data_IF_300506603660
#
_entry.id   IF_300506603660
#
_cell.length_a   1.000
_cell.length_b   1.000
_cell.length_c   1.000
_cell.angle_alpha   90.00
_cell.angle_beta   90.00
_cell.angle_gamma   90.00
#
_symmetry.space_group_name_H-M   'P 1'
#
loop_
_entity.id
_entity.type
_entity.pdbx_description
1 polymer ?
#
# COMPACT_ATOMS: atom_id res chain seq x y z
N UNK A 1 11.75 -20.23 -0.68
CA UNK A 1 12.48 -18.94 0.03
C UNK A 1 11.50 -17.76 -0.72
N UNK A 2 11.34 -16.80 -0.39
CA UNK A 2 10.69 -15.75 -0.96
C UNK A 2 11.52 -14.93 -1.87
N UNK A 3 11.26 -14.06 -3.33
CA UNK A 3 12.23 -13.69 -4.18
C UNK A 3 12.72 -11.69 -3.96
N UNK A 4 13.63 -11.40 -3.79
CA UNK A 4 14.15 -10.07 -3.69
C UNK A 4 12.29 -9.40 -4.20
N UNK A 5 12.38 -9.65 -5.04
CA UNK A 5 11.34 -8.37 -6.02
C UNK A 5 10.42 -8.59 -4.89
N UNK A 6 9.75 -10.09 -4.51
CA UNK A 6 8.63 -10.35 -3.67
C UNK A 6 8.63 -9.31 -2.63
N UNK A 7 9.66 -9.54 -1.52
CA UNK A 7 10.19 -8.32 -0.55
C UNK A 7 10.13 -7.15 -0.58
N UNK A 8 10.54 -6.63 -1.71
CA UNK A 8 10.47 -5.28 -2.10
C UNK A 8 9.25 -4.67 -2.00
N UNK A 9 8.61 -5.29 -2.70
CA UNK A 9 6.83 -5.35 -2.71
C UNK A 9 6.55 -5.05 -1.77
N UNK A 10 6.10 -6.42 -0.86
CA UNK A 10 5.88 -6.46 0.48
C UNK A 10 6.28 -5.23 1.56
N UNK A 11 7.78 -4.74 1.65
CA UNK A 11 7.70 -3.94 2.29
C UNK A 11 7.15 -2.49 1.75
N UNK A 12 7.13 -2.21 0.38
CA UNK A 12 6.66 -0.74 0.15
C UNK A 12 5.19 -0.95 0.36
N UNK A 13 4.32 -1.77 0.01
CA UNK A 13 3.27 -1.97 0.50
C UNK A 13 2.53 -1.39 1.75
N UNK A 14 3.13 -2.57 2.45
CA UNK A 14 3.09 -2.80 4.26
C UNK A 14 3.20 -0.98 4.71
N UNK A 15 4.43 0.03 3.99
CA UNK A 15 4.18 1.60 4.27
C UNK A 15 2.85 2.36 4.31
N UNK A 16 2.47 1.70 2.62
CA UNK A 16 1.44 2.35 1.96
C UNK A 16 -0.01 2.10 3.02
N UNK A 17 0.01 0.66 2.99
CA UNK A 17 -0.94 0.24 3.99
C UNK A 17 -1.11 1.07 5.86
N UNK A 18 -0.30 1.60 6.11
CA UNK A 18 0.02 1.79 7.50
C UNK A 18 -0.38 3.13 7.20
N UNK A 19 -0.10 3.95 6.12
CA UNK A 19 -0.85 5.24 6.29
C UNK A 19 -1.51 5.26 5.65
N UNK A 20 -2.72 4.52 4.83
CA UNK A 20 -3.65 4.27 5.11
C UNK A 20 -4.56 4.07 6.73
N UNK A 21 -4.03 2.72 7.35
CA UNK A 21 -4.53 2.94 8.20
C UNK A 21 -4.02 4.01 9.62
N UNK A 22 -3.39 4.69 9.39
CA UNK A 22 -3.46 5.78 10.19
C UNK A 22 -4.21 6.95 9.92
N UNK A 23 -4.72 7.05 8.77
CA UNK A 23 -5.89 8.39 8.65
C UNK A 23 -6.92 7.52 8.28
N UNK A 24 -7.26 6.22 8.70
CA UNK A 24 -8.98 5.80 8.83
C UNK A 24 -9.71 5.94 9.95
N UNK A 25 -10.38 7.26 10.04
CA UNK A 25 -10.97 7.25 11.46
C UNK A 25 -11.99 6.05 11.74
N UNK A 26 -12.37 5.12 10.93
CA UNK A 26 -13.00 3.60 11.23
C UNK A 26 -11.84 3.24 12.18
N UNK A 27 -11.23 3.33 12.51
CA UNK A 27 -10.06 2.82 13.26
C UNK A 27 -9.86 3.14 15.03
N UNK A 28 -9.95 2.32 15.68
CA UNK A 28 -9.46 2.39 16.92
C UNK A 28 -8.64 3.58 17.07
N UNK A 29 -8.50 5.01 18.10
CA UNK A 29 -7.14 5.85 18.02
C UNK A 29 -5.87 5.06 18.36
N UNK A 30 -5.97 4.11 19.45
CA UNK A 30 -5.02 3.25 19.01
C UNK A 30 -4.32 3.05 18.54
N UNK A 31 -5.06 2.35 17.40
CA UNK A 31 -4.03 1.46 16.16
C UNK A 31 -3.57 2.46 15.23
N UNK A 32 -4.14 3.65 14.90
CA UNK A 32 -3.94 5.20 14.32
C UNK A 32 -2.80 5.14 14.71
N UNK A 33 -2.34 5.76 15.85
CA UNK A 33 -1.08 6.39 16.66
C UNK A 33 -0.46 5.32 16.64
N UNK A 34 -0.45 3.93 16.40
CA UNK A 34 0.48 2.60 16.69
C UNK A 34 1.08 2.65 15.04
N UNK A 35 0.13 3.11 14.21
CA UNK A 35 0.67 2.79 12.71
C UNK A 35 1.46 4.34 12.15
N UNK A 36 1.10 5.36 12.85
CA UNK A 36 1.79 6.75 13.05
C UNK A 36 3.20 6.48 13.24
N UNK A 37 3.34 5.97 14.39
CA UNK A 37 4.45 5.59 15.42
C UNK A 37 5.33 4.65 14.23
N UNK A 38 4.97 3.81 13.87
CA UNK A 38 5.66 2.49 12.60
C UNK A 38 6.39 3.46 11.91
N UNK A 39 5.23 4.27 11.01
CA UNK A 39 5.67 5.32 10.03
C UNK A 39 7.17 5.97 9.94
N UNK A 40 7.26 6.42 11.27
CA UNK A 40 8.39 7.28 11.67
C UNK A 40 10.00 6.71 11.21
N UNK A 41 9.66 5.31 11.09
CA UNK A 41 11.06 4.94 10.86
C UNK A 41 11.15 3.66 9.82
N UNK A 42 10.03 3.68 9.17
CA UNK A 42 9.12 2.52 8.24
C UNK A 42 10.34 3.13 6.92
N UNK A 43 10.85 2.76 5.94
CA UNK A 43 11.92 2.98 4.98
C UNK A 43 10.88 3.13 3.99
N UNK A 44 11.42 4.18 3.29
CA UNK A 44 10.84 4.70 2.34
C UNK A 44 10.77 4.07 0.99
N UNK A 45 9.87 4.11 -0.67
CA UNK A 45 10.28 3.38 -1.13
C UNK A 45 11.66 3.66 -1.57
N UNK A 46 11.74 4.93 -1.86
CA UNK A 46 13.18 5.19 -2.03
C UNK A 46 14.44 4.49 -1.89
N UNK A 47 14.34 4.50 -0.54
CA UNK A 47 15.05 3.91 0.06
C UNK A 47 14.96 2.48 0.62
N UNK A 48 14.19 1.61 0.37
CA UNK A 48 14.20 0.37 -0.39
C UNK A 48 14.60 -0.34 -1.90
N UNK A 49 14.14 0.65 -2.71
CA UNK A 49 14.79 0.61 -3.87
C UNK A 49 16.31 0.78 -4.21
N UNK A 50 16.86 1.87 -3.38
CA UNK A 50 18.44 1.85 -3.40
C UNK A 50 18.76 0.92 -2.72
N UNK A 51 18.96 0.55 -1.42
CA UNK A 51 18.96 -0.72 -0.59
C UNK A 51 19.09 -1.65 -2.10
N UNK A 52 18.18 -1.81 -2.54
CA UNK A 52 18.45 -3.41 -3.80
C UNK A 52 19.63 -3.10 -4.67
N UNK A 53 19.34 -1.94 -5.14
CA UNK A 53 19.94 -1.10 -6.37
C UNK A 53 21.90 -1.48 -5.73
N UNK A 54 21.85 -0.93 -4.31
CA UNK A 54 23.13 -1.36 -3.92
C UNK A 54 23.62 -2.29 -3.52
N UNK A 55 22.82 -3.38 -3.51
CA UNK A 55 23.17 -5.07 -2.80
C UNK A 55 23.50 -5.61 -4.50
N UNK A 56 22.41 -5.02 -5.54
CA UNK A 56 22.43 -5.73 -6.96
C UNK A 56 23.85 -5.44 -7.67
N UNK A 57 24.58 -4.26 -7.38
CA UNK A 57 25.79 -4.16 -8.09
C UNK A 57 27.05 -4.04 -7.11
N UNK A 58 26.35 -4.43 -6.15
CA UNK A 58 27.57 -4.89 -4.94
C UNK A 58 28.14 -6.13 -5.88
N UNK A 59 29.56 -6.78 -5.61
CA UNK A 59 30.00 -8.40 -5.88
C UNK A 59 29.13 -9.17 -4.60
N UNK A 60 29.70 -10.59 -5.24
CA UNK A 60 28.71 -11.86 -4.48
C UNK A 60 29.08 -11.65 -3.38
N UNK A 61 29.68 -11.42 -2.83
CA UNK A 61 30.67 -10.76 -1.52
C UNK A 61 29.99 -10.53 -0.58
N UNK A 62 29.09 -9.43 -0.63
CA UNK A 62 28.28 -8.96 0.23
C UNK A 62 27.06 -9.98 1.08
N UNK A 63 26.27 -10.73 0.62
CA UNK A 63 25.59 -11.90 1.57
C UNK A 63 25.42 -13.03 0.12
N UNK A 64 25.99 -14.00 1.19
CA UNK A 64 25.79 -15.11 0.33
C UNK A 64 24.06 -15.94 0.09
N UNK A 65 23.04 -14.90 0.56
CA UNK A 65 21.77 -15.93 -0.17
C UNK A 65 21.45 -14.46 -0.83
N UNK A 66 22.44 -13.94 -1.67
CA UNK A 66 21.81 -13.00 -2.64
C UNK A 66 21.23 -11.40 -2.31
N UNK A 67 20.46 -10.30 -2.89
CA UNK A 67 20.45 -9.15 -2.15
C UNK A 67 18.96 -9.46 -1.91
N UNK A 68 18.68 -8.83 -1.04
CA UNK A 68 17.45 -8.78 0.54
C UNK A 68 16.81 -7.97 -0.69
N UNK A 69 16.87 -7.16 -1.51
CA UNK A 69 15.66 -5.92 -2.10
C UNK A 69 16.35 -6.13 -3.61
N UNK A 70 15.04 -6.06 -4.19
CA UNK A 70 15.45 -5.57 -5.80
C UNK A 70 15.21 -4.00 -6.09
N UNK A 71 16.30 -3.50 -6.87
CA UNK A 71 15.88 -2.11 -7.63
C UNK A 71 14.91 -1.87 -8.17
N UNK A 72 14.06 -3.30 -9.20
CA UNK A 72 12.73 -3.57 -9.62
C UNK A 72 11.77 -3.09 -9.06
N UNK A 73 10.38 -2.24 -9.30
CA UNK A 73 8.96 -2.44 -9.24
C UNK A 73 8.56 -3.07 -10.42
N UNK A 74 7.77 -3.89 -10.11
CA UNK A 74 7.06 -4.25 -11.10
C UNK A 74 5.30 -3.71 -11.00
N UNK A 75 5.50 -2.87 -12.72
CA UNK A 75 3.90 -2.11 -12.36
C UNK A 75 2.71 -2.75 -12.42
N UNK A 76 3.14 -4.36 -12.61
CA UNK A 76 1.36 -4.86 -12.65
C UNK A 76 0.38 -5.02 -12.01
N UNK A 77 1.11 -4.77 -10.30
CA UNK A 77 0.36 -4.91 -8.98
C UNK A 77 0.17 -3.47 -8.35
N UNK A 78 0.23 -2.22 -9.14
CA UNK A 78 -0.52 -1.39 -8.47
C UNK A 78 -2.19 -1.29 -8.36
N UNK A 79 -2.18 -2.30 -7.28
CA UNK A 79 -3.76 -2.37 -6.90
C UNK A 79 -3.83 -0.64 -5.82
N UNK A 80 -4.51 0.21 -6.09
CA UNK A 80 -4.61 1.19 -5.31
C UNK A 80 -5.50 0.56 -4.63
N UNK A 81 -5.36 0.23 -2.85
CA UNK A 81 -6.23 -0.03 -2.46
C UNK A 81 -7.18 1.37 -2.01
N UNK A 82 -7.82 1.41 -2.70
CA UNK A 82 -9.38 2.20 -3.01
C UNK A 82 -10.44 1.42 -2.40
N UNK A 83 -10.91 1.94 -0.46
CA UNK A 83 -11.84 1.65 -0.47
C UNK A 83 -12.69 2.52 -1.14
N UNK A 84 -13.29 1.28 -2.38
CA UNK A 84 -14.86 2.22 -3.02
C UNK A 84 -15.57 2.42 -1.98
N UNK A 85 -15.63 3.57 -1.38
CA UNK A 85 -16.74 4.03 -0.67
C UNK A 85 -18.18 4.85 -1.77
N UNK A 86 -18.42 3.68 -2.54
CA UNK A 86 -19.86 4.33 -3.25
C UNK A 86 -20.53 2.88 -3.18
N UNK A 87 -20.71 2.99 -2.26
CA UNK A 87 -22.47 2.19 -2.01
C UNK A 87 -23.07 3.36 -1.36
N UNK A 88 -23.98 4.38 -2.18
CA UNK A 88 -24.59 4.88 -0.78
C UNK A 88 -25.94 5.53 -1.63
N UNK A 89 -26.76 3.77 -2.01
CA UNK A 89 -28.62 4.23 -1.41
C UNK A 89 -29.03 5.08 -2.37
N UNK A 90 -29.75 4.75 -3.72
CA UNK A 90 -30.56 5.14 -4.49
C UNK A 90 -32.10 4.81 -3.47
N UNK A 91 -32.45 5.59 -2.66
CA UNK A 91 -33.86 5.38 -1.75
C UNK A 91 -34.67 6.12 -2.62
N UNK A 92 -36.19 5.76 -2.99
CA UNK A 92 -36.69 6.10 -3.72
C UNK A 92 -37.77 7.79 -3.60
N UNK A 93 -37.57 8.34 -4.95
CA UNK A 93 -38.72 9.26 -4.66
C UNK A 93 -40.06 9.06 -5.42
N UNK A 94 -40.99 8.71 -4.56
CA UNK A 94 -42.44 8.14 -4.99
C UNK A 94 -43.18 9.70 -6.00
N UNK A 95 -43.82 9.74 -6.14
CA UNK A 95 -45.02 11.19 -7.11
C UNK A 95 -44.81 11.63 -8.24
N UNK A 96 -45.54 12.17 -9.63
CA UNK A 96 -47.16 11.64 -9.28
C UNK A 96 -47.68 11.84 -10.62
N UNK A 97 -48.40 11.08 -11.03
CA UNK A 97 -49.12 11.23 -12.67
C UNK A 97 -50.73 11.81 -12.14
N UNK A 98 -50.89 12.86 -12.70
CA UNK A 98 -51.84 12.50 -13.96
C UNK A 98 -52.32 12.92 -15.59
N UNK A 99 -53.28 12.58 -16.04
CA UNK A 99 -54.01 13.05 -17.17
C UNK A 99 -53.50 13.20 -18.47
N UNK A 100 -54.31 12.59 -18.94
CA UNK A 100 -54.33 12.32 -21.03
C UNK A 100 -55.70 13.76 -20.94
N UNK A 101 -55.68 14.21 -22.16
CA UNK A 101 -56.97 13.91 -22.66
C UNK A 101 -57.11 12.70 -24.13
#
# INVERSE_FOLDING_TARGET
>A
MTMPIERTRAVIQTGAFLLELSRDLSMPERVRRDAKFLLRHYPSQFQVLLAGRIEEASDTDVSPMGPVFSSAIDSSYHTPFVCSAADKASRGHAGIAPSKP
#
